data_IF_715640584799
#
_entry.id   IF_715640584799
#
_cell.length_a   1.000
_cell.length_b   1.000
_cell.length_c   1.000
_cell.angle_alpha   90.00
_cell.angle_beta   90.00
_cell.angle_gamma   90.00
#
_symmetry.space_group_name_H-M   'P 1'
#
loop_
_entity.id
_entity.type
_entity.pdbx_description
1 polymer ?
#
# COMPACT_ATOMS: atom_id res chain seq x y z
N UNK A 1 -32.39 1.14 24.90
CA UNK A 1 -31.29 0.25 23.39
C UNK A 1 -31.77 0.75 22.21
N UNK A 2 -33.25 0.88 21.59
CA UNK A 2 -32.95 1.08 20.05
C UNK A 2 -32.17 2.30 19.72
N UNK A 3 -32.43 3.32 20.81
CA UNK A 3 -31.41 4.38 20.02
C UNK A 3 -29.52 4.39 20.91
N UNK A 4 -29.45 3.05 21.11
CA UNK A 4 -27.77 2.55 21.15
C UNK A 4 -27.69 1.92 19.80
N UNK A 5 -28.42 0.87 19.72
CA UNK A 5 -28.04 0.35 18.21
C UNK A 5 -27.90 1.20 17.27
N UNK A 6 -29.00 2.08 16.78
CA UNK A 6 -28.63 3.02 15.39
C UNK A 6 -27.50 4.04 15.65
N UNK A 7 -27.50 4.67 16.86
CA UNK A 7 -25.80 5.00 17.18
C UNK A 7 -24.62 4.13 16.42
N UNK A 8 -24.97 2.95 16.74
CA UNK A 8 -23.50 2.05 16.65
C UNK A 8 -23.67 2.21 15.02
N UNK A 9 -24.73 1.94 14.25
CA UNK A 9 -24.86 1.83 13.00
C UNK A 9 -24.05 3.29 12.13
N UNK A 10 -24.73 4.18 12.82
CA UNK A 10 -24.26 5.23 12.02
C UNK A 10 -22.37 5.64 12.14
N UNK A 11 -22.20 4.98 13.34
CA UNK A 11 -20.87 5.09 13.53
C UNK A 11 -19.87 4.33 12.95
N UNK A 12 -20.70 2.98 12.05
CA UNK A 12 -19.93 2.13 11.33
C UNK A 12 -20.04 2.60 9.85
N UNK A 13 -21.31 2.91 9.74
CA UNK A 13 -21.24 3.69 8.29
C UNK A 13 -20.28 5.11 7.92
N UNK A 14 -20.51 5.60 8.78
CA UNK A 14 -18.99 6.70 9.02
C UNK A 14 -17.61 6.56 8.60
N UNK A 15 -17.20 5.25 9.43
CA UNK A 15 -16.11 4.98 9.38
C UNK A 15 -15.55 3.97 8.28
N UNK A 16 -16.81 3.41 7.51
CA UNK A 16 -16.55 2.65 6.13
C UNK A 16 -16.53 4.23 5.33
N UNK A 17 -17.23 4.70 5.31
CA UNK A 17 -17.44 6.02 4.00
C UNK A 17 -16.00 7.10 4.56
N UNK A 18 -15.04 6.50 5.71
CA UNK A 18 -13.81 7.70 5.76
C UNK A 18 -12.55 6.84 5.18
N UNK A 19 -12.65 5.24 4.98
CA UNK A 19 -12.13 4.35 4.30
C UNK A 19 -12.27 4.78 3.05
N UNK A 20 -13.09 4.87 1.89
CA UNK A 20 -13.82 4.84 0.57
C UNK A 20 -12.76 6.28 0.19
N UNK A 21 -13.03 7.27 1.07
CA UNK A 21 -12.70 8.45 0.96
C UNK A 21 -11.22 8.80 0.80
N UNK A 22 -10.63 7.86 1.87
CA UNK A 22 -9.36 8.07 1.65
C UNK A 22 -8.55 6.74 0.83
N UNK A 23 -9.30 5.80 0.31
CA UNK A 23 -9.03 5.47 -1.03
C UNK A 23 -9.07 6.33 -2.33
N UNK A 24 -10.55 6.99 -2.47
CA UNK A 24 -10.49 8.37 -3.36
C UNK A 24 -9.44 8.92 -3.67
N UNK A 25 -8.95 9.57 -2.04
CA UNK A 25 -7.91 10.34 -2.22
C UNK A 25 -6.17 9.68 -2.84
N UNK A 26 -6.38 8.80 -2.12
CA UNK A 26 -5.28 7.62 -3.23
C UNK A 26 -4.92 7.31 -4.70
N UNK A 27 -6.17 7.27 -4.57
CA UNK A 27 -6.08 7.48 -6.71
C UNK A 27 -5.94 8.31 -6.74
N UNK A 28 -6.75 9.69 -6.74
CA UNK A 28 -6.59 11.19 -6.79
C UNK A 28 -5.16 11.67 -6.68
N UNK A 29 -4.17 11.35 -5.72
CA UNK A 29 -2.87 11.36 -5.27
C UNK A 29 -2.13 10.48 -6.20
N UNK A 30 -2.18 9.35 -6.38
CA UNK A 30 -1.22 8.23 -7.88
C UNK A 30 -1.53 8.59 -8.97
N UNK A 31 -2.91 9.58 -9.57
CA UNK A 31 -3.28 10.08 -10.90
C UNK A 31 -2.74 11.25 -10.66
N UNK A 32 -2.28 12.24 -10.17
CA UNK A 32 -1.62 13.26 -10.31
C UNK A 32 -0.38 13.22 -10.57
N UNK A 33 0.37 12.01 -10.37
CA UNK A 33 1.55 11.61 -10.24
C UNK A 33 2.10 11.12 -11.36
N UNK A 34 0.86 10.60 -12.04
CA UNK A 34 0.83 10.22 -13.80
C UNK A 34 0.84 8.22 -13.66
N UNK A 35 0.23 7.84 -12.23
CA UNK A 35 0.21 6.76 -11.79
C UNK A 35 -1.08 6.34 -12.12
N UNK A 36 -2.18 5.66 -13.38
CA UNK A 36 -3.13 5.48 -13.42
C UNK A 36 -3.31 4.11 -12.51
N UNK A 37 -5.10 4.07 -11.73
CA UNK A 37 -4.85 3.26 -11.15
C UNK A 37 -5.72 2.11 -12.42
N UNK A 38 -5.50 0.49 -12.21
CA UNK A 38 -5.65 -0.44 -13.39
C UNK A 38 -6.28 -1.57 -12.57
N UNK A 39 -6.25 -1.77 -11.30
CA UNK A 39 -7.34 -2.74 -10.68
C UNK A 39 -7.74 -2.32 -9.25
N UNK A 40 -8.46 -2.87 -8.84
CA UNK A 40 -8.93 -2.69 -7.42
C UNK A 40 -10.04 -3.97 -7.01
N UNK A 41 -9.43 -4.25 -5.19
CA UNK A 41 -9.74 -5.46 -4.80
C UNK A 41 -10.06 -5.19 -3.66
N UNK A 42 -11.64 -5.41 -3.20
CA UNK A 42 -12.20 -4.92 -1.92
C UNK A 42 -12.62 -6.16 -1.21
N UNK A 43 -12.21 -6.80 0.46
CA UNK A 43 -13.00 -7.06 1.01
C UNK A 43 -13.23 -5.87 2.39
N UNK A 44 -13.99 -6.91 3.06
CA UNK A 44 -14.49 -6.07 4.64
C UNK A 44 -13.94 -5.27 5.09
N UNK A 45 -12.41 -5.20 5.36
CA UNK A 45 -11.93 -4.33 6.47
C UNK A 45 -10.16 -4.50 5.34
N UNK A 46 -10.47 -4.65 3.94
CA UNK A 46 -8.95 -4.25 3.07
C UNK A 46 -9.25 -4.25 1.62
N UNK A 47 -9.16 -3.04 1.75
CA UNK A 47 -8.82 -2.40 -0.13
C UNK A 47 -7.70 -2.60 -0.58
N UNK A 48 -7.31 -2.99 -1.89
CA UNK A 48 -6.23 -2.87 -2.37
C UNK A 48 -6.48 -2.38 -3.97
N UNK A 49 -5.61 -1.54 -4.11
CA UNK A 49 -5.41 -0.64 -5.73
C UNK A 49 -4.19 -1.17 -6.34
N UNK A 50 -4.18 -1.43 -7.74
CA UNK A 50 -3.20 -1.18 -8.31
C UNK A 50 -2.61 -0.12 -9.05
N UNK A 51 -1.53 0.70 -9.37
CA UNK A 51 -1.80 1.56 -10.45
C UNK A 51 -0.48 1.23 -11.27
N UNK A 52 -0.30 1.63 -12.63
CA UNK A 52 0.66 1.57 -13.69
C UNK A 52 1.94 2.87 -13.48
N UNK A 53 2.81 2.51 -13.45
CA UNK A 53 3.77 3.62 -13.63
C UNK A 53 4.15 3.89 -14.87
N UNK A 54 3.38 4.02 -15.84
CA UNK A 54 3.58 4.59 -17.04
C UNK A 54 4.75 5.16 -17.38
N UNK A 55 5.29 6.27 -16.65
CA UNK A 55 6.44 7.31 -17.00
C UNK A 55 8.08 6.82 -16.37
N UNK A 56 7.77 5.47 -15.24
CA UNK A 56 8.59 4.99 -14.38
C UNK A 56 9.65 3.89 -15.24
N UNK A 57 10.86 4.67 -15.47
CA UNK A 57 11.48 3.21 -16.82
C UNK A 57 12.28 1.81 -15.57
N UNK A 58 11.91 2.36 -14.52
CA UNK A 58 12.00 1.36 -13.27
C UNK A 58 10.94 0.55 -12.52
N UNK A 59 9.69 1.22 -12.58
CA UNK A 59 9.19 0.54 -11.49
C UNK A 59 7.91 -0.40 -12.88
N UNK A 60 7.24 -1.40 -13.02
CA UNK A 60 6.22 -1.98 -14.04
C UNK A 60 4.63 -0.93 -13.40
N UNK A 61 4.91 -1.37 -11.62
CA UNK A 61 3.38 -1.56 -11.04
C UNK A 61 3.65 -1.25 -9.64
N UNK A 62 2.69 -0.26 -8.95
CA UNK A 62 2.50 -0.03 -7.54
C UNK A 62 1.39 -0.87 -6.84
N UNK A 63 0.99 -1.14 -6.17
CA UNK A 63 0.02 -1.71 -5.25
C UNK A 63 -0.19 -0.90 -4.13
N UNK A 64 -1.10 -0.56 -3.78
CA UNK A 64 -1.36 0.24 -2.24
C UNK A 64 -2.55 -0.43 -1.85
N UNK A 65 -2.02 -0.75 -0.60
CA UNK A 65 -3.29 -1.89 0.40
C UNK A 65 -3.31 -0.84 1.26
N UNK A 66 -4.94 -0.60 1.74
CA UNK A 66 -5.26 0.10 3.11
C UNK A 66 -5.96 -1.49 3.27
N UNK A 67 -5.52 -1.99 4.78
CA UNK A 67 -6.03 -3.05 5.78
C UNK A 67 -6.26 -2.22 6.96
N UNK A 68 -7.26 -1.74 7.15
CA UNK A 68 -8.00 -1.33 8.96
C UNK A 68 -7.89 -3.06 10.18
N UNK A 69 -6.59 -3.06 10.48
CA UNK A 69 -6.75 -4.34 11.65
C UNK A 69 -7.76 -3.49 12.45
N UNK A 70 -9.14 -4.13 12.43
CA UNK A 70 -10.11 -4.80 12.89
C UNK A 70 -9.93 -5.42 13.83
N UNK A 71 -9.20 -5.02 15.56
CA UNK A 71 -9.86 -5.66 16.63
C UNK A 71 -10.93 -6.20 16.36
N UNK A 72 -11.17 -7.28 16.07
CA UNK A 72 -12.39 -8.01 16.28
C UNK A 72 -13.37 -7.99 17.75
N UNK A 73 -13.72 -6.80 17.91
CA UNK A 73 -14.40 -6.69 19.48
C UNK A 73 -15.00 -5.47 19.34
N UNK A 74 -15.65 -4.72 20.07
CA UNK A 74 -16.12 -3.35 20.09
C UNK A 74 -15.13 -2.44 21.15
N UNK A 75 -14.11 -2.97 21.69
CA UNK A 75 -13.11 -2.54 22.51
C UNK A 75 -11.68 -1.94 21.49
N UNK A 76 -11.79 -2.95 20.60
CA UNK A 76 -10.79 -2.50 19.97
C UNK A 76 -11.18 -1.98 18.79
N UNK A 77 -12.48 -0.93 18.30
CA UNK A 77 -13.13 -0.19 17.21
C UNK A 77 -12.75 1.37 18.01
N UNK A 78 -12.89 1.25 19.50
CA UNK A 78 -13.05 2.66 19.91
C UNK A 78 -11.57 3.36 19.74
N UNK A 79 -10.54 2.44 20.50
CA UNK A 79 -9.10 2.47 20.40
C UNK A 79 -8.41 2.73 19.34
N UNK A 80 -9.05 1.90 18.44
CA UNK A 80 -7.94 2.10 16.85
C UNK A 80 -8.88 2.36 15.84
N UNK A 81 -10.40 3.23 16.34
CA UNK A 81 -11.22 3.75 14.85
C UNK A 81 -10.94 4.71 13.93
N UNK A 82 -9.54 5.22 14.16
CA UNK A 82 -8.72 6.39 13.03
C UNK A 82 -7.33 5.66 12.27
N UNK A 83 -6.95 4.29 13.05
CA UNK A 83 -5.95 3.70 12.89
C UNK A 83 -5.61 3.08 12.19
N UNK A 84 -4.89 2.99 10.23
CA UNK A 84 -5.20 1.61 9.47
C UNK A 84 -3.91 1.16 9.15
N UNK A 85 -3.34 -0.19 8.49
CA UNK A 85 -2.23 -0.33 8.13
C UNK A 85 -2.04 0.08 6.18
N UNK A 86 -0.90 0.95 5.98
CA UNK A 86 -0.65 1.13 4.69
C UNK A 86 0.22 0.58 4.16
N UNK A 87 0.20 -0.24 3.15
CA UNK A 87 1.17 -1.44 3.15
C UNK A 87 0.86 -0.98 1.50
N UNK A 88 2.70 -0.41 1.12
CA UNK A 88 2.78 0.03 -0.25
C UNK A 88 3.62 -0.92 -1.16
N UNK A 89 3.44 -1.91 -1.78
CA UNK A 89 4.39 -2.99 -2.91
C UNK A 89 4.46 -2.10 -3.77
N UNK A 90 5.88 -2.12 -4.44
CA UNK A 90 6.64 -1.75 -5.87
C UNK A 90 6.91 -2.93 -6.54
N UNK A 91 6.62 -2.81 -7.68
CA UNK A 91 6.79 -4.00 -8.69
C UNK A 91 8.22 -3.53 -9.78
N UNK A 92 9.30 -4.40 -10.20
CA UNK A 92 9.44 -4.41 -11.37
C UNK A 92 9.41 -5.64 -12.27
N UNK A 93 9.25 -5.43 -13.40
CA UNK A 93 9.30 -6.37 -14.21
C UNK A 93 10.65 -6.77 -14.95
N UNK A 94 11.43 -7.64 -14.96
CA UNK A 94 12.33 -8.51 -16.05
C UNK A 94 12.04 -9.41 -17.29
N UNK A 95 12.37 -9.11 -17.90
CA UNK A 95 12.12 -9.87 -19.25
C UNK A 95 13.65 -11.25 -19.19
N UNK A 96 13.01 -11.86 -18.66
CA UNK A 96 13.61 -13.68 -18.02
C UNK A 96 14.04 -14.29 -20.08
N UNK A 97 15.47 -13.88 -19.88
CA UNK A 97 15.60 -14.96 -21.32
C UNK A 97 16.22 -15.96 -21.33
N UNK A 98 16.48 -15.86 -19.97
CA UNK A 98 17.48 -17.46 -19.74
C UNK A 98 17.18 -18.22 -18.75
N UNK A 99 17.42 -19.59 -18.45
CA UNK A 99 17.05 -20.38 -17.35
C UNK A 99 18.22 -20.17 -16.37
N UNK A 100 20.02 -19.76 -17.09
CA UNK A 100 20.93 -19.25 -16.32
C UNK A 100 20.50 -18.18 -15.33
N UNK A 101 19.79 -17.07 -15.91
CA UNK A 101 19.60 -16.28 -14.94
C UNK A 101 18.40 -16.36 -13.86
N UNK A 102 17.55 -17.09 -14.00
CA UNK A 102 16.61 -17.74 -13.25
C UNK A 102 17.27 -17.93 -11.54
N UNK A 103 18.69 -18.90 -12.05
CA UNK A 103 19.44 -19.53 -10.98
C UNK A 103 20.13 -18.93 -10.24
N UNK A 104 20.99 -17.89 -11.34
CA UNK A 104 22.34 -16.57 -10.50
C UNK A 104 20.89 -15.54 -9.43
N UNK A 105 19.49 -14.99 -9.98
CA UNK A 105 19.18 -14.41 -9.59
C UNK A 105 18.13 -15.08 -8.17
N UNK A 106 18.04 -16.34 -8.05
CA UNK A 106 17.49 -17.24 -6.73
C UNK A 106 18.28 -17.22 -5.67
N UNK A 107 19.85 -17.88 -5.75
CA UNK A 107 21.07 -17.48 -5.47
C UNK A 107 21.42 -16.13 -4.93
N UNK A 108 21.14 -15.23 -5.41
CA UNK A 108 21.47 -13.50 -4.41
C UNK A 108 20.47 -13.00 -3.91
N UNK A 109 18.75 -13.63 -3.81
CA UNK A 109 17.72 -13.77 -3.39
C UNK A 109 17.72 -14.52 -2.17
N UNK A 110 18.03 -15.95 -1.87
CA UNK A 110 18.28 -16.54 -0.82
C UNK A 110 18.94 -16.06 0.54
N UNK A 111 20.07 -15.24 -0.06
CA UNK A 111 21.13 -14.38 1.11
C UNK A 111 20.89 -13.60 1.70
N UNK A 112 19.62 -12.95 0.82
CA UNK A 112 19.41 -11.20 1.29
C UNK A 112 17.56 -11.70 2.38
N UNK A 113 16.75 -12.80 2.18
CA UNK A 113 15.65 -12.97 2.10
C UNK A 113 15.24 -12.88 3.60
N UNK A 114 16.95 -13.46 4.55
CA UNK A 114 16.82 -13.60 6.16
C UNK A 114 17.21 -12.38 6.81
N UNK A 115 17.14 -11.02 6.31
CA UNK A 115 17.35 -9.77 6.81
C UNK A 115 15.77 -9.09 7.56
N UNK A 116 15.37 -9.67 8.39
CA UNK A 116 14.05 -9.36 9.16
C UNK A 116 13.71 -7.93 8.94
N UNK A 117 13.05 -7.13 7.97
CA UNK A 117 12.86 -5.92 8.74
C UNK A 117 11.70 -5.44 10.11
N UNK A 118 12.02 -4.93 10.96
CA UNK A 118 11.15 -3.92 11.74
C UNK A 118 10.12 -3.71 11.04
N UNK A 119 9.35 -3.21 12.11
CA UNK A 119 7.99 -2.22 11.37
C UNK A 119 8.58 -0.94 10.81
N UNK A 120 8.19 -0.72 9.33
CA UNK A 120 8.64 0.30 8.08
C UNK A 120 9.99 0.14 7.81
N UNK A 121 10.06 -1.34 7.76
CA UNK A 121 11.50 -1.85 6.89
C UNK A 121 10.51 -2.46 5.87
N UNK A 122 12.19 -2.65 4.79
CA UNK A 122 11.46 -2.97 3.35
C UNK A 122 11.60 -4.31 3.33
N UNK A 123 10.86 -5.31 2.88
CA UNK A 123 10.75 -6.31 2.34
C UNK A 123 10.83 -6.25 0.74
N UNK A 124 12.00 -7.67 0.67
CA UNK A 124 11.81 -8.00 -0.97
C UNK A 124 11.68 -9.24 -1.33
N UNK A 125 10.71 -9.31 -2.29
CA UNK A 125 10.38 -10.99 -2.58
C UNK A 125 10.42 -10.50 -3.97
N UNK A 126 10.72 -12.45 -4.65
CA UNK A 126 10.92 -12.84 -6.19
C UNK A 126 9.92 -13.08 -6.42
N UNK A 127 9.59 -13.05 -7.59
CA UNK A 127 8.55 -14.21 -8.35
C UNK A 127 8.57 -14.45 -9.77
N UNK A 128 9.25 -15.29 -9.98
CA UNK A 128 9.32 -15.75 -11.68
C UNK A 128 10.25 -14.50 -12.17
N UNK A 129 9.22 -13.85 -12.67
CA UNK A 129 10.01 -12.53 -13.55
C UNK A 129 9.98 -10.91 -13.07
N UNK A 130 8.96 -10.87 -11.69
CA UNK A 130 9.28 -10.03 -10.95
C UNK A 130 9.80 -10.25 -9.51
N UNK A 131 10.53 -8.97 -9.12
CA UNK A 131 10.95 -8.33 -7.89
C UNK A 131 10.00 -7.26 -7.09
N UNK A 132 9.39 -7.34 -6.05
CA UNK A 132 8.58 -7.12 -5.32
C UNK A 132 9.57 -6.30 -4.06
N UNK A 133 9.47 -5.16 -3.70
CA UNK A 133 9.77 -4.13 -2.40
C UNK A 133 8.28 -3.49 -1.58
N UNK A 134 8.30 -4.34 -0.56
CA UNK A 134 6.89 -4.06 0.22
C UNK A 134 7.67 -3.29 1.70
N UNK A 135 6.97 -2.41 1.99
CA UNK A 135 6.53 -1.84 2.87
C UNK A 135 5.17 -1.40 3.40
N UNK A 136 5.40 -1.21 4.80
CA UNK A 136 4.01 -1.42 5.63
C UNK A 136 4.55 -0.23 6.74
N UNK A 137 3.25 0.54 6.53
CA UNK A 137 3.28 1.83 7.60
C UNK A 137 2.18 1.69 8.43
N UNK A 138 2.11 2.34 9.85
CA UNK A 138 0.45 2.74 10.48
C UNK A 138 0.45 4.12 10.28
N UNK A 139 -1.15 4.56 9.86
CA UNK A 139 -1.74 5.84 9.34
C UNK A 139 -2.20 6.32 10.37
N UNK A 140 -3.21 7.44 10.39
CA UNK A 140 -3.82 8.15 10.99
C UNK A 140 -4.75 7.94 9.80
N UNK A 141 -5.64 8.08 9.38
CA UNK A 141 -6.89 8.05 8.40
C UNK A 141 -7.68 9.39 8.96
N UNK A 142 -7.66 10.27 9.31
CA UNK A 142 -8.40 11.62 9.88
C UNK A 142 -6.94 12.62 9.62
N UNK A 143 -6.35 12.37 9.39
CA UNK A 143 -4.72 13.09 9.13
C UNK A 143 -4.97 13.66 7.42
N UNK A 144 -5.76 12.46 6.72
CA UNK A 144 -5.99 12.38 5.35
C UNK A 144 -6.99 13.40 4.28
N UNK A 145 -7.82 12.59 5.38
CA UNK A 145 -9.29 12.43 5.14
C UNK A 145 -10.35 13.70 5.42
N UNK A 146 -10.58 14.71 4.88
CA UNK A 146 -11.80 15.59 4.99
C UNK A 146 -11.15 16.91 5.41
N UNK A 147 -9.58 16.97 5.02
CA UNK A 147 -8.57 17.97 5.50
C UNK A 147 -8.68 18.93 4.04
N UNK A 148 -9.34 18.87 3.07
CA UNK A 148 -9.12 20.01 1.71
C UNK A 148 -7.59 19.35 1.02
N UNK A 149 -7.25 20.04 0.34
CA UNK A 149 -6.21 20.18 -0.52
C UNK A 149 -4.32 19.71 0.87
N UNK A 150 -4.84 20.55 1.81
CA UNK A 150 -3.82 19.76 2.29
C UNK A 150 -3.63 18.41 2.99
N UNK A 151 -4.50 17.69 2.96
CA UNK A 151 -4.75 16.19 3.36
C UNK A 151 -4.30 15.67 2.52
N UNK A 152 -4.34 16.19 0.87
CA UNK A 152 -4.22 15.37 -0.24
C UNK A 152 -2.42 15.09 -0.56
N UNK A 153 -2.42 16.58 -0.25
CA UNK A 153 -1.03 16.71 -0.33
C UNK A 153 0.29 16.31 0.87
N UNK A 154 -0.41 15.88 1.72
CA UNK A 154 0.44 15.54 3.19
C UNK A 154 0.04 13.52 2.05
N UNK A 155 -0.79 12.79 2.04
CA UNK A 155 -1.06 11.81 1.18
C UNK A 155 0.13 11.60 0.32
N UNK A 156 0.38 12.96 -0.83
CA UNK A 156 1.05 12.30 -1.86
C UNK A 156 2.50 12.33 -1.64
N UNK A 157 2.86 13.18 -0.67
CA UNK A 157 4.31 13.38 0.03
C UNK A 157 4.61 11.68 0.55
N UNK A 158 3.31 11.39 1.36
CA UNK A 158 3.78 10.00 1.76
C UNK A 158 4.06 8.60 0.89
N UNK A 159 2.50 8.64 -0.36
CA UNK A 159 3.09 7.86 -0.87
C UNK A 159 4.41 8.07 -1.86
N UNK A 160 4.32 9.29 -2.37
CA UNK A 160 5.65 9.50 -3.07
C UNK A 160 7.26 9.16 -2.76
N UNK A 161 7.27 9.92 -1.58
CA UNK A 161 8.73 9.45 -0.41
C UNK A 161 8.60 8.24 -0.06
N UNK A 162 7.77 7.03 0.08
CA UNK A 162 7.67 5.56 0.10
C UNK A 162 8.11 5.02 -1.21
N UNK A 163 6.86 5.43 -2.53
CA UNK A 163 7.60 4.83 -3.58
C UNK A 163 8.82 4.85 -3.94
N UNK A 164 9.91 5.98 -3.84
CA UNK A 164 11.08 6.42 -4.18
C UNK A 164 12.12 5.66 -3.36
N UNK A 165 11.71 5.32 -1.90
CA UNK A 165 12.62 4.54 -1.20
C UNK A 165 12.77 2.92 -1.26
N UNK A 166 11.17 2.79 -2.12
CA UNK A 166 10.74 1.29 -2.73
C UNK A 166 11.59 0.68 -3.73
N UNK A 167 11.71 1.90 -5.01
CA UNK A 167 12.05 1.82 -6.22
C UNK A 167 13.65 2.17 -6.10
N UNK A 168 14.66 2.79 -4.67
CA UNK A 168 16.03 2.51 -4.46
C UNK A 168 16.56 1.36 -4.35
N UNK A 169 15.31 0.62 -3.98
CA UNK A 169 15.91 0.00 -3.13
C UNK A 169 15.87 -1.81 -4.51
N UNK A 170 14.81 -1.74 -5.36
CA UNK A 170 14.69 -2.53 -6.77
C UNK A 170 15.49 -2.01 -7.37
N UNK A 171 15.98 -0.81 -7.77
CA UNK A 171 17.08 -0.05 -8.79
C UNK A 171 17.97 -1.43 -9.18
N UNK A 172 18.82 -1.91 -7.79
CA UNK A 172 19.80 -2.65 -8.14
C UNK A 172 19.61 -4.36 -8.89
N UNK A 173 18.04 -4.18 -9.18
CA UNK A 173 17.31 -5.65 -9.32
C UNK A 173 16.85 -5.66 -10.94
N UNK A 174 16.81 -4.43 -11.58
CA UNK A 174 16.10 -4.11 -12.70
C UNK A 174 17.19 -4.24 -13.91
N UNK A 175 16.86 -5.49 -14.67
CA UNK A 175 17.42 -5.72 -15.81
C UNK A 175 16.77 -5.69 -17.05
#
# INVERSE_FOLDING_TARGET
MLGMLQNFTNKAEIRESKDEILVGEIVRAMARQGHPSVSFAANDDRQRIRFKTVRDATLESVFVTLDRKTGSGALGAALFGSKATLTVTAEIKNRLSDPDDLVKMYKTDFANIFKMPVMGGIKLNHQLNSVLATTTTLIEIDKYVMKGDEGVEALTQLLAGTIAKLKEKLAPFKK
#
